data_IF_794577101141
#
_entry.id   IF_794577101141
#
_cell.length_a   1.000
_cell.length_b   1.000
_cell.length_c   1.000
_cell.angle_alpha   90.00
_cell.angle_beta   90.00
_cell.angle_gamma   90.00
#
_symmetry.space_group_name_H-M   'P 1'
#
loop_
_entity.id
_entity.type
_entity.pdbx_description
1 polymer ?
#
# COMPACT_ATOMS: atom_id res chain seq x y z
N UNK A 1 1.30 -24.49 -3.52
CA UNK A 1 1.66 -22.81 -2.62
C UNK A 1 0.18 -22.21 -2.07
N UNK A 2 -0.36 -21.95 -3.29
CA UNK A 2 -1.71 -21.04 -3.17
C UNK A 2 -2.46 -21.64 -1.89
N UNK A 3 -2.77 -22.80 -1.83
CA UNK A 3 -3.99 -23.30 -1.08
C UNK A 3 -3.24 -23.44 0.46
N UNK A 4 -1.89 -23.93 0.74
CA UNK A 4 -1.06 -23.40 1.61
C UNK A 4 -1.30 -21.98 2.27
N UNK A 5 -0.95 -21.10 1.38
CA UNK A 5 -1.45 -19.94 1.61
C UNK A 5 -2.62 -19.35 1.78
N UNK A 6 -3.58 -19.90 1.65
CA UNK A 6 -4.58 -19.87 1.86
C UNK A 6 -5.63 -20.13 3.13
N UNK A 7 -4.87 -21.35 3.59
CA UNK A 7 -5.16 -22.05 4.99
C UNK A 7 -4.30 -20.65 6.17
N UNK A 8 -3.21 -20.72 5.87
CA UNK A 8 -2.61 -19.69 6.91
C UNK A 8 -3.12 -18.41 6.96
N UNK A 9 -3.49 -17.97 6.09
CA UNK A 9 -4.44 -16.70 5.92
C UNK A 9 -5.96 -16.52 6.71
N UNK A 10 -6.42 -17.68 6.32
CA UNK A 10 -7.43 -18.19 7.23
C UNK A 10 -7.77 -17.86 8.67
N UNK A 11 -6.83 -18.61 9.32
CA UNK A 11 -6.30 -18.28 10.13
C UNK A 11 -6.13 -17.09 11.03
N UNK A 12 -5.84 -16.21 10.28
CA UNK A 12 -5.93 -14.63 10.41
C UNK A 12 -6.98 -14.06 11.34
N UNK A 13 -7.71 -14.56 10.74
CA UNK A 13 -9.48 -14.53 11.21
C UNK A 13 -10.08 -14.94 12.78
N UNK A 14 -8.84 -15.72 13.20
CA UNK A 14 -8.99 -16.81 14.25
C UNK A 14 -9.65 -15.60 15.85
N UNK A 15 -10.27 -15.63 16.41
CA UNK A 15 -10.71 -15.17 17.95
C UNK A 15 -9.58 -15.70 18.65
N UNK A 16 -8.96 -16.48 18.40
CA UNK A 16 -7.90 -17.05 19.65
C UNK A 16 -6.73 -15.98 19.27
N UNK A 17 -5.96 -15.51 19.56
CA UNK A 17 -5.17 -14.69 19.48
C UNK A 17 -3.60 -15.30 19.21
N UNK A 18 -3.42 -16.22 19.71
CA UNK A 18 -2.25 -16.70 19.59
C UNK A 18 -2.18 -17.73 18.21
N UNK A 19 -3.44 -18.21 17.33
CA UNK A 19 -3.07 -18.68 16.22
C UNK A 19 -3.12 -17.63 15.80
N UNK A 20 -3.85 -16.15 15.80
CA UNK A 20 -3.42 -15.09 14.84
C UNK A 20 -2.20 -14.85 14.57
N UNK A 21 -1.44 -14.98 15.50
CA UNK A 21 -0.15 -14.40 15.97
C UNK A 21 0.71 -15.28 14.90
N UNK A 22 0.88 -16.67 15.40
CA UNK A 22 1.32 -17.85 14.45
C UNK A 22 0.88 -18.00 13.14
N UNK A 23 0.14 -17.47 12.49
CA UNK A 23 -0.26 -16.91 11.49
C UNK A 23 0.40 -16.07 10.57
N UNK A 24 0.42 -14.73 11.48
CA UNK A 24 1.62 -13.35 10.86
C UNK A 24 2.58 -14.03 11.21
N UNK A 25 3.11 -14.93 11.95
CA UNK A 25 4.61 -15.22 11.87
C UNK A 25 4.98 -15.74 10.90
N UNK A 26 4.32 -16.87 10.61
CA UNK A 26 4.53 -17.64 9.60
C UNK A 26 4.45 -16.91 7.82
N UNK A 27 3.27 -16.16 8.24
CA UNK A 27 3.29 -15.08 6.41
C UNK A 27 4.51 -14.44 6.33
N UNK A 28 4.99 -13.68 7.48
CA UNK A 28 6.73 -12.92 7.66
C UNK A 28 7.25 -13.79 7.30
N UNK A 29 7.47 -15.37 7.59
CA UNK A 29 8.54 -16.19 7.13
C UNK A 29 8.59 -16.95 5.83
N UNK A 30 7.38 -16.70 5.16
CA UNK A 30 7.12 -16.98 3.98
C UNK A 30 7.49 -15.85 2.65
N UNK A 31 7.22 -14.65 3.25
CA UNK A 31 7.40 -13.14 2.43
C UNK A 31 9.29 -13.22 2.36
N UNK A 32 9.66 -13.12 3.88
CA UNK A 32 11.00 -13.17 3.52
C UNK A 32 11.82 -14.44 2.77
N UNK A 33 11.35 -15.69 2.56
CA UNK A 33 11.79 -16.38 2.35
C UNK A 33 11.62 -16.81 0.65
N UNK A 34 10.61 -16.54 -0.28
CA UNK A 34 9.98 -16.43 -1.66
C UNK A 34 10.33 -15.49 -1.70
N UNK A 35 10.49 -14.10 -1.70
CA UNK A 35 10.76 -13.00 -2.22
C UNK A 35 9.63 -12.73 -3.61
N UNK A 36 10.01 -12.37 -4.46
CA UNK A 36 9.02 -12.22 -5.75
C UNK A 36 8.27 -13.60 -5.83
N UNK A 37 8.41 -14.43 -5.67
CA UNK A 37 7.24 -15.19 -5.51
C UNK A 37 6.27 -15.27 -5.35
N UNK A 38 5.85 -14.39 -3.92
CA UNK A 38 4.41 -14.07 -3.22
C UNK A 38 4.11 -13.47 -3.95
N UNK A 39 4.55 -12.80 -5.64
CA UNK A 39 3.59 -11.82 -6.02
C UNK A 39 2.11 -12.23 -6.98
N UNK A 40 2.43 -13.48 -6.82
CA UNK A 40 0.85 -14.22 -7.32
C UNK A 40 0.16 -14.66 -6.05
N UNK A 41 0.16 -14.41 -4.98
CA UNK A 41 -0.46 -14.72 -4.02
C UNK A 41 -0.72 -13.57 -2.45
N UNK A 42 -0.26 -11.99 -3.42
CA UNK A 42 -0.56 -11.13 -2.49
C UNK A 42 -2.15 -10.73 -2.47
N UNK A 43 -2.79 -10.78 -3.65
CA UNK A 43 -4.48 -10.83 -3.75
C UNK A 43 -4.77 -12.00 -2.45
N UNK A 44 -4.25 -13.00 -2.39
CA UNK A 44 -4.78 -13.61 -0.57
C UNK A 44 -4.25 -13.06 0.60
N UNK A 45 -2.84 -13.02 0.58
CA UNK A 45 -2.75 -11.94 1.97
C UNK A 45 -3.20 -10.64 2.22
N UNK A 46 -2.79 -10.09 1.78
CA UNK A 46 -2.75 -8.36 1.79
C UNK A 46 -4.43 -7.92 2.29
N UNK A 47 -5.74 -8.57 2.27
CA UNK A 47 -6.43 -8.48 2.83
C UNK A 47 -7.39 -8.57 4.26
N UNK A 48 -6.56 -9.74 4.81
CA UNK A 48 -6.21 -10.23 5.69
C UNK A 48 -5.42 -9.57 7.11
N UNK A 49 -4.04 -9.25 6.59
CA UNK A 49 -3.02 -8.43 6.44
C UNK A 49 -2.94 -6.89 7.43
N UNK A 50 -3.75 -6.35 6.19
CA UNK A 50 -4.33 -5.36 6.30
C UNK A 50 -5.66 -5.15 7.17
N UNK A 51 -6.50 -6.09 7.56
CA UNK A 51 -7.46 -5.91 8.26
C UNK A 51 -7.48 -5.85 9.74
N UNK A 52 -6.04 -6.92 9.91
CA UNK A 52 -5.53 -7.17 10.91
C UNK A 52 -4.51 -5.67 11.55
N UNK A 53 -4.15 -5.29 10.74
CA UNK A 53 -3.12 -3.95 11.02
C UNK A 53 -4.00 -2.62 11.22
N UNK A 54 -5.04 -2.64 10.55
CA UNK A 54 -6.00 -1.71 10.78
C UNK A 54 -6.99 -1.62 12.26
N UNK A 55 -6.89 -2.69 12.88
CA UNK A 55 -7.69 -3.34 13.94
C UNK A 55 -6.81 -2.41 15.09
N UNK A 56 -7.67 -1.99 16.28
CA UNK A 56 -6.82 -1.34 17.70
C UNK A 56 -6.93 -2.53 18.36
N UNK A 57 -5.50 -3.26 18.15
CA UNK A 57 -5.72 -4.57 18.55
C UNK A 57 -4.25 -4.85 19.04
N UNK A 58 -3.70 -5.71 20.38
CA UNK A 58 -2.41 -5.74 20.55
C UNK A 58 -1.44 -7.09 19.28
N UNK A 59 -1.76 -7.41 18.35
CA UNK A 59 -1.67 -7.78 17.40
C UNK A 59 -1.42 -6.65 15.94
N UNK A 60 -2.02 -5.47 16.44
CA UNK A 60 -1.84 -4.64 14.88
C UNK A 60 -0.08 -4.27 14.72
N UNK A 61 0.66 -3.98 15.50
CA UNK A 61 1.70 -3.17 15.62
C UNK A 61 2.98 -5.06 15.03
N UNK A 62 2.36 -6.02 15.00
CA UNK A 62 2.90 -7.41 14.39
C UNK A 62 2.12 -7.32 12.73
N UNK A 63 1.10 -7.10 12.90
CA UNK A 63 0.61 -7.00 11.41
C UNK A 63 0.92 -5.70 10.45
N UNK A 64 1.58 -4.98 11.37
CA UNK A 64 2.22 -3.25 10.44
C UNK A 64 3.61 -4.09 10.25
N UNK A 65 4.60 -4.74 10.79
CA UNK A 65 5.77 -5.37 10.54
C UNK A 65 5.36 -6.54 9.57
N UNK A 66 4.55 -7.35 9.48
CA UNK A 66 4.20 -8.20 8.15
C UNK A 66 3.78 -7.37 7.25
N UNK A 67 3.10 -6.53 7.09
CA UNK A 67 2.69 -5.71 6.06
C UNK A 67 4.01 -4.91 5.29
N UNK A 68 5.28 -4.33 5.91
CA UNK A 68 6.40 -4.06 5.74
C UNK A 68 7.31 -4.80 4.91
N UNK A 69 7.30 -6.30 5.89
CA UNK A 69 8.04 -7.17 4.71
C UNK A 69 7.65 -8.07 3.99
N UNK A 70 6.23 -7.70 3.60
CA UNK A 70 5.70 -8.38 2.07
C UNK A 70 5.94 -7.26 1.14
N UNK A 71 5.36 -5.75 1.72
CA UNK A 71 6.54 -4.96 0.23
C UNK A 71 7.69 -5.16 0.03
N UNK A 72 8.09 -5.46 0.87
CA UNK A 72 9.64 -5.73 0.50
C UNK A 72 9.92 -6.86 -0.36
N UNK A 73 9.28 -7.98 0.09
CA UNK A 73 9.39 -9.01 -0.50
C UNK A 73 9.02 -9.02 -2.22
N UNK A 74 8.02 -8.51 -2.29
CA UNK A 74 7.28 -8.17 -3.15
C UNK A 74 7.71 -7.00 -4.70
N UNK A 75 7.24 -7.61 -5.83
CA UNK A 75 7.31 -6.39 -6.97
C UNK A 75 6.47 -5.46 -6.63
N UNK A 76 6.98 -4.32 -7.22
CA UNK A 76 5.92 -2.75 -6.80
C UNK A 76 4.92 -2.81 -7.49
N UNK A 77 5.12 -2.87 -8.64
CA UNK A 77 3.64 -3.32 -9.30
C UNK A 77 2.39 -4.39 -9.00
N UNK A 78 3.26 -5.31 -8.55
CA UNK A 78 2.07 -6.46 -8.14
C UNK A 78 1.75 -5.60 -6.77
N UNK A 79 2.34 -4.96 -5.15
CA UNK A 79 1.61 -4.63 -4.53
C UNK A 79 0.83 -3.38 -4.83
N UNK A 80 1.29 -2.27 -6.14
CA UNK A 80 0.47 -1.26 -6.05
C UNK A 80 -1.08 -1.68 -6.90
N UNK A 81 -0.81 -3.13 -7.76
CA UNK A 81 -1.96 -3.41 -8.29
C UNK A 81 -3.03 -4.34 -7.30
N UNK A 82 -2.68 -5.05 -6.05
CA UNK A 82 -3.33 -5.23 -4.95
C UNK A 82 -3.91 -4.55 -4.02
N UNK A 83 -3.16 -3.74 -3.83
CA UNK A 83 -3.94 -2.66 -2.69
C UNK A 83 -4.69 -1.51 -3.16
N UNK A 84 -5.14 -1.50 -4.93
CA UNK A 84 -5.62 -0.63 -5.31
C UNK A 84 -7.06 -1.45 -5.43
N UNK A 85 -7.01 -2.74 -5.75
CA UNK A 85 -8.36 -3.25 -5.26
C UNK A 85 -8.72 -3.29 -3.99
N UNK A 86 -8.57 -2.96 -2.77
CA UNK A 86 -9.06 -2.75 -1.70
C UNK A 86 -9.41 -1.36 -0.98
N UNK A 87 -8.91 -0.39 -2.09
CA UNK A 87 -9.27 1.50 -1.27
C UNK A 87 -10.62 1.50 -0.95
N UNK A 88 -11.55 0.67 -1.51
CA UNK A 88 -13.04 1.26 -1.64
C UNK A 88 -13.61 1.02 -0.08
N UNK A 89 -12.27 -0.28 0.81
CA UNK A 89 -12.99 -0.11 1.92
C UNK A 89 -12.18 0.73 2.85
N UNK A 90 -12.73 1.71 3.38
CA UNK A 90 -12.66 2.94 4.33
C UNK A 90 -11.42 2.94 5.18
N UNK A 91 -11.58 1.94 5.96
CA UNK A 91 -11.58 1.30 7.57
C UNK A 91 -9.99 0.87 6.94
N UNK A 92 -9.48 0.50 5.61
CA UNK A 92 -8.46 0.08 4.95
C UNK A 92 -7.17 1.21 5.10
N UNK A 93 -8.06 2.09 4.52
CA UNK A 93 -7.36 3.75 3.52
C UNK A 93 -5.94 4.17 3.97
N UNK A 94 -6.01 4.08 5.37
CA UNK A 94 -4.89 4.59 6.24
C UNK A 94 -4.05 3.52 5.92
N UNK A 95 -3.73 2.44 6.66
CA UNK A 95 -2.98 1.36 6.09
C UNK A 95 -2.64 1.11 4.31
N UNK A 96 -3.16 1.10 3.35
CA UNK A 96 -3.24 1.07 1.77
C UNK A 96 -2.45 2.06 1.71
N UNK A 97 -2.81 3.25 2.14
CA UNK A 97 -2.09 4.97 1.70
C UNK A 97 -0.63 4.82 2.53
N UNK A 98 -0.81 4.11 3.53
CA UNK A 98 0.80 3.68 4.16
C UNK A 98 1.49 2.81 3.58
N UNK A 99 0.94 1.33 3.05
CA UNK A 99 1.93 0.20 2.29
C UNK A 99 2.33 1.38 0.80
N UNK A 100 1.31 2.17 0.23
CA UNK A 100 1.59 2.15 -1.06
C UNK A 100 2.87 3.46 -0.91
N UNK A 101 2.97 4.36 0.21
CA UNK A 101 4.05 5.73 0.58
C UNK A 101 5.28 4.43 0.38
N UNK A 102 5.04 3.42 1.62
CA UNK A 102 6.26 2.88 1.49
C UNK A 102 6.97 2.46 0.63
N UNK A 103 6.00 1.79 -0.57
CA UNK A 103 6.62 1.01 -1.54
C UNK A 103 7.22 2.36 -2.57
N UNK A 104 6.75 3.47 -2.92
CA UNK A 104 7.02 4.37 -3.44
C UNK A 104 8.22 4.98 -3.22
N UNK A 105 8.30 5.14 -1.59
CA UNK A 105 10.01 5.75 -1.43
C UNK A 105 10.65 4.69 -1.19
N UNK A 106 10.69 3.56 -0.81
CA UNK A 106 11.37 2.60 -0.92
C UNK A 106 12.08 2.28 -3.01
N UNK A 107 11.22 2.65 -3.64
CA UNK A 107 11.61 2.52 -5.19
C UNK A 107 11.43 3.93 -5.92
N UNK A 108 12.06 5.06 -5.03
CA UNK A 108 12.43 6.27 -5.65
C UNK A 108 13.12 6.36 -6.47
N UNK A 109 14.24 5.77 -6.00
CA UNK A 109 15.74 5.76 -6.67
C UNK A 109 16.02 4.86 -7.57
N UNK A 110 14.56 4.06 -7.98
CA UNK A 110 14.38 2.74 -8.85
C UNK A 110 13.72 3.33 -9.95
N UNK A 111 13.93 4.70 -10.74
CA UNK A 111 13.32 5.33 -12.08
C UNK A 111 12.76 3.83 -12.87
N UNK A 112 12.26 3.40 -12.61
CA UNK A 112 12.03 1.89 -13.92
C UNK A 112 10.41 1.73 -13.53
N UNK A 113 9.82 1.86 -12.19
CA UNK A 113 9.14 1.42 -11.36
C UNK A 113 7.41 2.49 -12.31
N UNK A 114 7.92 3.62 -12.62
CA UNK A 114 6.76 4.31 -13.50
C UNK A 114 7.02 4.64 -15.22
N UNK A 115 7.94 4.00 -15.57
CA UNK A 115 8.37 4.07 -17.11
C UNK A 115 7.88 2.89 -17.82
N UNK A 116 7.42 3.44 -18.62
CA UNK A 116 7.33 2.51 -19.94
C UNK A 116 5.59 2.34 -19.56
N UNK A 117 5.19 1.03 -20.56
CA UNK A 117 3.43 1.41 -20.48
C UNK A 117 3.18 0.47 -19.05
N UNK A 118 3.77 -0.69 -18.55
CA UNK A 118 3.62 -1.19 -17.40
C UNK A 118 3.47 -0.16 -15.82
N UNK A 119 4.96 0.83 -15.87
CA UNK A 119 4.42 1.50 -14.79
C UNK A 119 3.66 3.34 -15.41
N UNK A 120 3.37 3.15 -16.30
CA UNK A 120 1.94 4.03 -16.20
C UNK A 120 0.59 3.74 -15.77
N UNK A 121 0.65 2.55 -15.93
CA UNK A 121 -0.61 1.56 -15.38
C UNK A 121 -0.57 1.63 -13.94
N UNK A 122 0.99 1.05 -13.81
CA UNK A 122 1.10 1.71 -12.01
C UNK A 122 0.64 2.92 -11.49
N UNK A 123 1.54 3.46 -11.93
CA UNK A 123 1.24 5.14 -11.25
C UNK A 123 -0.40 5.45 -11.63
N UNK A 124 -0.87 5.27 -12.83
CA UNK A 124 -2.19 5.69 -12.76
C UNK A 124 -3.22 4.43 -11.68
N UNK A 125 -2.87 3.72 -11.05
CA UNK A 125 -3.31 2.55 -10.16
C UNK A 125 -3.14 3.59 -8.93
N UNK A 126 -2.08 4.24 -8.92
CA UNK A 126 -1.32 4.48 -7.96
C UNK A 126 -2.04 5.98 -7.32
N UNK A 127 -2.43 6.91 -7.97
CA UNK A 127 -3.15 7.92 -8.05
C UNK A 127 -4.43 7.84 -7.82
N UNK A 128 -5.29 7.56 -8.55
CA UNK A 128 -6.54 6.57 -8.59
C UNK A 128 -6.67 6.17 -7.00
N UNK A 129 -6.12 5.55 -6.25
CA UNK A 129 -6.03 4.94 -5.30
C UNK A 129 -5.57 5.77 -3.91
N UNK A 130 -4.42 6.94 -4.43
CA UNK A 130 -4.34 8.31 -3.10
C UNK A 130 -5.37 8.89 -3.33
N UNK A 131 -6.50 9.02 -4.71
CA UNK A 131 -7.05 10.29 -4.99
C UNK A 131 -8.55 9.50 -4.11
N UNK A 132 -9.11 8.56 -3.90
CA UNK A 132 -9.69 7.53 -2.96
C UNK A 132 -9.33 7.91 -1.39
N UNK A 133 -8.07 7.63 -1.34
CA UNK A 133 -7.78 7.65 0.11
C UNK A 133 -8.03 9.32 0.60
N UNK A 134 -7.67 10.23 -0.37
CA UNK A 134 -7.83 11.47 0.15
C UNK A 134 -9.51 11.81 0.48
N UNK A 135 -10.05 11.71 -0.74
CA UNK A 135 -11.94 11.52 -0.40
C UNK A 135 -12.67 11.23 0.96
N UNK A 136 -11.95 9.95 1.46
CA UNK A 136 -12.54 9.25 2.19
C UNK A 136 -12.33 9.57 3.55
N UNK A 137 -11.38 10.38 3.50
CA UNK A 137 -11.44 11.77 4.36
C UNK A 137 -10.88 10.72 6.07
N UNK A 138 -10.21 10.04 6.14
CA UNK A 138 -9.65 9.26 7.24
C UNK A 138 -7.97 9.95 7.47
N UNK A 139 -8.05 11.16 8.62
CA UNK A 139 -6.77 11.90 8.45
C UNK A 139 -5.30 10.81 8.09
N UNK A 140 -5.04 10.10 8.83
CA UNK A 140 -3.94 8.95 8.58
C UNK A 140 -3.90 9.04 6.83
N UNK A 141 -4.83 8.21 6.51
CA UNK A 141 -4.66 8.15 4.95
C UNK A 141 -4.83 9.48 3.81
N UNK A 142 -5.09 10.43 4.69
CA UNK A 142 -4.91 11.54 3.73
C UNK A 142 -3.32 12.17 4.39
N UNK A 143 -2.52 11.96 5.37
CA UNK A 143 -1.50 12.36 5.30
C UNK A 143 -0.78 11.48 4.82
N UNK A 144 -0.64 10.31 4.56
CA UNK A 144 0.01 9.30 4.04
C UNK A 144 -0.05 9.06 3.01
N UNK A 145 -1.31 9.90 1.82
CA UNK A 145 -1.51 10.38 0.50
C UNK A 145 -1.01 11.67 -0.06
N UNK A 146 -0.74 12.31 1.26
CA UNK A 146 0.31 14.14 0.65
C UNK A 146 1.61 13.20 0.63
N UNK A 147 2.07 12.54 1.61
CA UNK A 147 3.46 11.66 1.89
C UNK A 147 3.89 11.41 0.66
N UNK A 148 3.38 10.36 0.09
CA UNK A 148 3.47 9.55 -1.15
C UNK A 148 3.14 10.55 -2.65
N UNK A 149 2.06 11.53 -2.71
CA UNK A 149 2.33 12.02 -3.95
C UNK A 149 3.49 13.22 -4.39
N UNK A 150 4.01 13.87 -3.07
CA UNK A 150 5.07 14.10 -2.69
C UNK A 150 6.40 13.85 -3.53
N UNK A 151 6.41 12.64 -2.48
CA UNK A 151 7.75 11.59 -3.20
C UNK A 151 7.42 11.20 -4.64
N UNK A 152 6.09 10.72 -5.55
CA UNK A 152 6.12 10.54 -6.84
C UNK A 152 5.99 12.32 -7.56
N UNK A 153 6.40 13.03 -7.07
CA UNK A 153 6.28 14.35 -8.08
C UNK A 153 7.83 14.47 -8.25
N UNK A 154 8.40 14.11 -7.12
CA UNK A 154 10.29 14.03 -7.24
C UNK A 154 10.52 12.80 -8.38
N UNK A 155 9.96 11.96 -7.91
CA UNK A 155 10.46 10.62 -8.80
C UNK A 155 10.30 10.82 -10.15
N UNK A 156 9.52 11.51 -10.86
CA UNK A 156 8.46 11.51 -12.16
C UNK A 156 9.23 13.01 -12.63
N UNK A 157 9.20 14.18 -11.98
CA UNK A 157 10.00 15.30 -12.43
C UNK A 157 8.91 15.73 -12.91
N UNK A 158 9.79 16.85 -13.80
CA UNK A 158 8.37 17.98 -14.54
C UNK A 158 7.24 17.62 -15.49
N UNK A 159 8.30 16.83 -16.80
CA UNK A 159 7.79 16.09 -18.05
C UNK A 159 6.54 14.95 -18.01
N UNK A 160 6.80 14.63 -16.70
CA UNK A 160 5.97 13.47 -15.71
C UNK A 160 4.57 13.76 -15.63
N UNK A 161 4.17 15.16 -15.12
CA UNK A 161 3.31 15.54 -13.97
C UNK A 161 1.70 15.78 -14.78
N UNK A 162 2.15 16.60 -16.22
CA UNK A 162 1.41 17.39 -16.75
C UNK A 162 0.03 16.43 -17.32
N UNK A 163 0.37 15.26 -17.37
CA UNK A 163 -0.97 14.22 -18.12
C UNK A 163 -1.50 14.19 -16.00
N UNK A 164 -0.68 13.10 -15.17
CA UNK A 164 -0.98 13.28 -13.98
C UNK A 164 -2.49 14.41 -13.37
N UNK A 165 -1.56 15.44 -13.65
CA UNK A 165 -2.31 17.01 -12.77
C UNK A 165 -3.85 16.94 -13.19
N UNK A 166 -3.58 16.96 -14.46
CA UNK A 166 -5.01 17.21 -15.65
C UNK A 166 -6.36 16.22 -15.02
N UNK A 167 -5.33 14.69 -15.14
CA UNK A 167 -6.55 13.40 -14.52
C UNK A 167 -6.77 13.53 -13.36
N UNK A 168 -6.12 13.95 -12.00
CA UNK A 168 -6.16 13.83 -10.56
C UNK A 168 -6.44 15.77 -9.89
N UNK A 169 -7.21 16.77 -10.74
CA UNK A 169 -6.81 18.18 -10.32
C UNK A 169 -6.73 18.18 -8.85
N UNK A 170 -8.43 17.18 -7.91
CA UNK A 170 -8.08 17.53 -6.35
C UNK A 170 -7.65 16.83 -5.87
N UNK A 171 -6.53 15.96 -6.09
CA UNK A 171 -5.27 15.33 -5.30
C UNK A 171 -4.27 16.16 -5.40
N UNK A 172 -3.81 16.49 -6.49
CA UNK A 172 -2.55 17.68 -6.61
C UNK A 172 -3.23 19.04 -5.82
N UNK A 173 -4.13 19.66 -5.65
CA UNK A 173 -4.74 20.80 -5.02
C UNK A 173 -4.81 20.73 -3.45
N UNK A 174 -5.34 19.35 -2.95
CA UNK A 174 -4.67 18.67 -1.44
C UNK A 174 -3.54 18.92 -0.97
N UNK A 175 -2.55 18.59 -1.90
CA UNK A 175 -0.99 18.42 -2.03
C UNK A 175 -0.60 19.97 -1.29
N UNK A 176 -0.70 21.03 -2.15
CA UNK A 176 -0.52 22.66 -2.24
C UNK A 176 -1.12 22.93 -0.76
N UNK A 177 -2.49 22.42 -0.54
CA UNK A 177 -3.24 23.35 0.50
C UNK A 177 -3.00 22.99 1.96
N UNK A 178 -1.86 22.02 1.71
CA UNK A 178 -0.76 21.51 3.12
C UNK A 178 0.51 23.10 3.85
N UNK A 179 0.60 23.14 2.18
CA UNK A 179 1.86 24.53 2.78
C UNK A 179 1.26 25.70 3.07
N UNK A 180 -0.12 26.28 3.47
CA UNK A 180 -0.61 27.34 3.65
C UNK A 180 -0.91 27.49 5.47
N UNK A 181 -0.26 27.00 6.56
CA UNK A 181 -0.36 26.52 7.47
C UNK A 181 0.84 26.13 8.54
N UNK A 182 1.78 27.57 8.33
CA UNK A 182 2.90 27.67 9.08
C UNK A 182 3.40 29.32 8.81
N UNK A 183 2.12 29.99 9.91
CA UNK A 183 2.80 30.92 10.17
C UNK A 183 2.44 31.66 11.46
#
# INVERSE_FOLDING_TARGET
LRPFIIGVTSCLESLRSSISKAALSLIKTLAVHLKGKINGELGCVFPSVLKRASESSFLSAEADEVLHVLIEAAAPHAVIRTLSQHVSARRLQAKIAFALTYCVERNAECASVFRGRAGRTALDLTLATLDVCIRGGHPDARLYAKRCLSCLIDVLGSDGLEKPMRAYPDLFAFEESGNASVY
#
